data_IF_128960480963
#
_entry.id   IF_128960480963
#
_cell.length_a   1.000
_cell.length_b   1.000
_cell.length_c   1.000
_cell.angle_alpha   90.00
_cell.angle_beta   90.00
_cell.angle_gamma   90.00
#
_symmetry.space_group_name_H-M   'P 1'
#
loop_
_entity.id
_entity.type
_entity.pdbx_description
1 polymer ?
#
# COMPACT_ATOMS: atom_id res chain seq x y z
N UNK A 1 -3.78 4.39 36.70
CA UNK A 1 -4.18 3.04 35.22
C UNK A 1 -4.88 3.20 33.53
N UNK A 2 -5.43 4.60 33.61
CA UNK A 2 -6.37 4.99 32.47
C UNK A 2 -5.48 5.24 31.32
N UNK A 3 -3.91 5.66 31.82
CA UNK A 3 -3.28 6.13 29.98
C UNK A 3 -3.10 4.49 29.39
N UNK A 4 -2.58 4.00 30.14
CA UNK A 4 -2.16 2.49 29.64
C UNK A 4 -3.07 1.72 28.63
N UNK A 5 -4.80 1.81 29.37
CA UNK A 5 -5.46 1.22 28.65
C UNK A 5 -5.94 1.81 27.16
N UNK A 6 -5.94 3.15 27.02
CA UNK A 6 -6.08 4.00 26.41
C UNK A 6 -5.17 3.57 24.93
N UNK A 7 -4.06 3.44 25.38
CA UNK A 7 -2.84 3.40 24.32
C UNK A 7 -2.42 2.48 23.58
N UNK A 8 -2.78 0.93 24.26
CA UNK A 8 -3.44 -0.21 23.85
C UNK A 8 -4.53 -0.59 23.16
N UNK A 9 -5.64 0.15 23.11
CA UNK A 9 -6.80 0.32 22.52
C UNK A 9 -6.70 1.34 21.10
N UNK A 10 -5.78 2.36 21.48
CA UNK A 10 -5.80 3.13 19.87
C UNK A 10 -4.19 2.47 19.03
N UNK A 11 -3.60 1.34 19.94
CA UNK A 11 -2.56 0.67 19.11
C UNK A 11 -3.15 -0.33 18.79
N UNK A 12 -3.92 -1.37 18.91
CA UNK A 12 -4.62 -2.22 18.17
C UNK A 12 -5.61 -1.61 16.94
N UNK A 13 -5.31 -0.62 16.72
CA UNK A 13 -6.05 -0.44 15.07
C UNK A 13 -4.90 -0.36 14.13
N UNK A 14 -3.38 -0.19 14.71
CA UNK A 14 -2.76 -0.16 13.50
C UNK A 14 -2.90 -1.75 13.34
N UNK A 15 -2.42 -1.94 12.09
CA UNK A 15 -2.26 -3.61 11.88
C UNK A 15 -0.51 -3.85 11.90
N UNK A 16 -0.46 -5.17 12.15
CA UNK A 16 1.18 -5.90 12.16
C UNK A 16 1.15 -5.68 10.87
N UNK A 17 2.50 -5.15 10.48
CA UNK A 17 3.49 -5.15 8.94
C UNK A 17 3.67 -6.45 8.15
N UNK A 18 3.32 -6.75 7.57
CA UNK A 18 3.03 -7.98 7.00
C UNK A 18 5.27 -8.61 6.46
N UNK A 19 5.42 -9.42 6.15
CA UNK A 19 6.99 -9.34 6.16
C UNK A 19 7.32 -9.35 4.16
N UNK A 20 6.00 -9.41 3.64
CA UNK A 20 6.01 -9.01 1.95
C UNK A 20 5.77 -7.72 1.79
N UNK A 21 5.45 -6.82 2.82
CA UNK A 21 5.08 -5.33 2.70
C UNK A 21 4.03 -4.52 2.30
N UNK A 22 2.77 -5.78 1.74
CA UNK A 22 1.45 -5.76 1.01
C UNK A 22 0.88 -4.77 1.61
N UNK A 23 1.33 -4.69 3.25
CA UNK A 23 0.29 -3.85 3.60
C UNK A 23 1.09 -2.39 4.53
N UNK A 24 2.28 -1.88 3.83
CA UNK A 24 3.40 -1.22 3.90
C UNK A 24 2.63 0.49 3.75
N UNK A 25 1.73 0.54 3.06
CA UNK A 25 1.23 2.16 2.62
C UNK A 25 -0.05 2.34 3.93
N UNK A 26 -0.79 1.42 4.24
CA UNK A 26 -1.86 1.56 5.69
C UNK A 26 -1.55 1.58 7.09
N UNK A 27 -0.12 0.17 6.77
CA UNK A 27 0.54 0.37 8.41
C UNK A 27 1.13 1.96 8.88
N UNK A 28 1.71 2.43 7.60
CA UNK A 28 2.83 3.27 8.13
C UNK A 28 2.03 5.21 8.13
N UNK A 29 0.87 4.49 7.35
CA UNK A 29 -0.35 5.93 7.69
C UNK A 29 -1.06 5.94 9.25
N UNK A 30 -1.16 4.29 9.75
CA UNK A 30 -1.83 4.05 11.00
C UNK A 30 -1.01 4.19 12.23
N UNK A 31 0.41 4.03 12.10
CA UNK A 31 0.94 3.65 12.47
C UNK A 31 2.07 5.36 12.84
N UNK A 32 1.86 6.53 11.90
CA UNK A 32 2.50 7.25 12.28
C UNK A 32 1.45 8.37 12.84
N UNK A 33 0.23 8.14 12.81
CA UNK A 33 -0.92 8.64 12.69
C UNK A 33 -0.91 8.23 14.73
N UNK A 34 -0.85 6.91 15.52
CA UNK A 34 -0.86 6.73 16.42
C UNK A 34 0.38 7.43 16.72
N UNK A 35 1.59 7.69 16.70
CA UNK A 35 3.23 7.97 17.51
C UNK A 35 3.10 9.30 17.61
N UNK A 36 2.40 9.84 16.37
CA UNK A 36 2.49 11.56 16.61
C UNK A 36 1.23 12.22 17.89
N UNK A 37 0.36 11.25 18.06
CA UNK A 37 -0.33 11.35 19.20
C UNK A 37 0.16 11.44 20.27
N UNK A 38 1.36 10.49 20.34
CA UNK A 38 2.87 10.25 21.38
C UNK A 38 3.33 11.36 21.41
N UNK A 39 3.11 12.04 20.45
CA UNK A 39 4.84 13.31 20.46
C UNK A 39 6.18 12.33 20.21
N UNK A 40 6.08 11.46 19.76
CA UNK A 40 7.67 10.14 19.62
C UNK A 40 7.89 10.43 18.00
N UNK A 41 7.47 10.75 16.93
CA UNK A 41 7.75 10.79 15.54
C UNK A 41 9.03 11.27 15.09
N UNK A 42 9.70 12.13 15.90
CA UNK A 42 11.17 13.03 16.13
C UNK A 42 11.99 11.70 16.06
N UNK A 43 11.81 10.59 17.25
CA UNK A 43 12.52 9.71 16.94
C UNK A 43 12.51 8.31 16.06
N UNK A 44 11.48 8.50 15.08
CA UNK A 44 11.52 7.58 14.02
C UNK A 44 12.05 7.92 12.64
N UNK A 45 12.31 9.63 12.40
CA UNK A 45 12.68 10.76 11.74
C UNK A 45 13.76 11.09 12.01
N UNK A 46 14.43 10.85 13.08
CA UNK A 46 15.96 11.49 13.29
C UNK A 46 15.51 13.17 13.82
N UNK A 47 14.49 13.66 13.89
CA UNK A 47 14.53 14.90 14.52
C UNK A 47 14.71 15.18 15.48
N UNK A 48 14.27 14.13 16.52
CA UNK A 48 14.48 14.27 18.22
C UNK A 48 16.36 13.15 18.39
N UNK A 49 17.58 13.63 18.18
CA UNK A 49 18.58 13.70 18.41
C UNK A 49 18.58 13.39 20.02
N UNK A 50 19.64 12.10 19.93
CA UNK A 50 19.94 11.83 21.44
C UNK A 50 20.72 13.05 21.90
N UNK A 51 20.16 13.54 22.97
CA UNK A 51 21.73 14.42 23.87
C UNK A 51 22.89 14.30 23.93
N UNK A 52 23.69 15.37 23.82
CA UNK A 52 24.95 15.15 23.55
C UNK A 52 25.80 16.19 24.76
N UNK A 53 26.65 15.62 25.50
CA UNK A 53 27.43 16.68 26.40
C UNK A 53 27.69 17.91 25.84
N UNK A 54 27.23 18.98 26.40
CA UNK A 54 27.07 19.21 27.75
C UNK A 54 25.97 18.95 28.42
N UNK A 55 24.45 18.43 27.83
CA UNK A 55 23.43 18.39 28.37
C UNK A 55 22.96 17.54 29.58
N UNK A 56 22.14 18.20 30.33
CA UNK A 56 21.81 17.19 31.76
C UNK A 56 21.19 15.99 31.52
N UNK A 57 21.68 15.03 32.56
CA UNK A 57 21.36 13.86 32.62
C UNK A 57 20.24 13.55 32.37
N UNK A 58 19.13 14.20 32.93
CA UNK A 58 17.52 14.05 33.17
C UNK A 58 17.09 14.14 31.92
N UNK A 59 17.56 15.11 30.61
CA UNK A 59 17.26 15.58 29.57
C UNK A 59 18.04 14.15 28.42
N UNK A 60 18.96 13.21 28.98
CA UNK A 60 19.48 11.78 28.48
C UNK A 60 18.32 10.91 29.06
N UNK A 61 18.13 10.73 30.18
CA UNK A 61 17.37 9.83 31.04
C UNK A 61 15.60 10.04 30.29
N UNK A 62 15.39 11.30 30.23
CA UNK A 62 13.90 11.33 29.34
C UNK A 62 13.94 10.95 27.97
N UNK A 63 15.29 11.11 27.28
CA UNK A 63 15.07 11.00 25.57
C UNK A 63 15.54 9.07 25.89
N UNK A 64 16.16 8.44 26.60
CA UNK A 64 15.97 6.83 26.41
C UNK A 64 14.54 6.27 26.89
N UNK A 65 13.70 6.95 27.64
CA UNK A 65 12.44 6.81 28.03
C UNK A 65 11.68 6.53 27.08
N UNK A 66 11.89 8.12 25.81
CA UNK A 66 11.24 8.13 25.01
C UNK A 66 11.69 6.93 23.99
N UNK A 67 12.71 6.70 23.99
CA UNK A 67 13.47 5.49 22.18
C UNK A 67 12.94 4.13 22.85
N UNK A 68 13.07 4.29 24.18
CA UNK A 68 12.37 2.66 24.41
C UNK A 68 10.95 2.42 24.45
N UNK A 69 10.45 3.71 24.27
CA UNK A 69 8.83 3.30 24.51
C UNK A 69 8.42 3.52 22.25
N UNK A 70 9.44 4.46 22.02
CA UNK A 70 8.63 4.40 20.73
C UNK A 70 9.50 2.87 19.96
N UNK A 71 10.52 2.05 20.40
CA UNK A 71 10.85 0.66 20.11
C UNK A 71 9.43 -0.27 20.21
N UNK A 72 9.38 0.22 21.30
CA UNK A 72 8.32 -1.00 22.14
C UNK A 72 6.84 -0.86 21.37
N UNK A 73 6.86 0.40 20.69
CA UNK A 73 5.52 0.53 19.76
C UNK A 73 5.84 -0.49 18.55
N UNK A 74 6.97 0.09 18.11
CA UNK A 74 7.37 -0.89 16.47
C UNK A 74 7.50 -2.12 16.70
N UNK A 75 7.96 -2.37 17.62
CA UNK A 75 7.87 -4.05 18.04
C UNK A 75 6.58 -4.81 17.99
N UNK A 76 5.91 -4.17 18.41
CA UNK A 76 4.79 -4.83 18.87
C UNK A 76 3.87 -4.91 17.74
N UNK A 77 4.33 -4.29 16.57
CA UNK A 77 3.55 -4.15 15.08
C UNK A 77 4.17 -4.87 14.27
N UNK A 78 5.30 -5.56 14.24
CA UNK A 78 5.91 -6.46 13.70
C UNK A 78 6.28 -7.99 13.38
N UNK A 79 6.04 -8.90 12.71
CA UNK A 79 6.72 -9.93 12.84
C UNK A 79 7.79 -10.46 12.88
N UNK A 80 8.11 -11.84 13.76
CA UNK A 80 9.11 -12.29 14.38
C UNK A 80 10.40 -11.76 13.60
N UNK A 81 10.16 -12.54 12.15
CA UNK A 81 10.98 -11.87 11.62
C UNK A 81 12.06 -11.00 10.93
N UNK A 82 11.06 -9.87 11.26
CA UNK A 82 11.69 -8.58 10.58
C UNK A 82 11.84 -7.97 11.68
N UNK A 83 11.13 -8.24 13.22
CA UNK A 83 11.97 -7.95 14.60
C UNK A 83 13.20 -7.94 14.60
N UNK A 84 13.44 -9.21 14.64
CA UNK A 84 14.75 -9.99 14.87
C UNK A 84 15.68 -9.30 14.14
N UNK A 85 15.56 -9.22 12.54
CA UNK A 85 16.36 -8.46 11.74
C UNK A 85 16.49 -6.87 12.42
N UNK A 86 14.97 -6.13 12.34
CA UNK A 86 15.63 -4.80 12.52
C UNK A 86 16.08 -4.39 14.48
N UNK A 87 16.37 -5.64 14.90
CA UNK A 87 16.22 -5.14 16.60
C UNK A 87 17.98 -4.93 17.12
N UNK A 88 18.68 -5.49 15.19
CA UNK A 88 19.88 -5.18 15.71
C UNK A 88 20.74 -3.68 15.49
N UNK A 89 19.12 -2.66 15.25
CA UNK A 89 19.91 -1.22 15.29
C UNK A 89 19.81 -0.41 16.60
N UNK A 90 20.82 0.44 16.93
CA UNK A 90 21.23 1.38 17.91
C UNK A 90 19.91 1.68 18.39
N UNK A 91 19.05 2.47 17.13
CA UNK A 91 18.76 3.67 17.59
C UNK A 91 16.53 3.22 16.93
N UNK A 92 15.96 3.71 17.22
CA UNK A 92 14.47 3.66 16.17
C UNK A 92 14.35 4.40 14.96
N UNK A 93 15.14 5.30 14.66
CA UNK A 93 15.30 6.05 13.95
C UNK A 93 16.27 4.69 12.76
N UNK A 94 16.97 4.17 13.19
CA UNK A 94 17.96 3.67 12.17
C UNK A 94 17.14 1.92 12.06
N UNK A 95 16.74 1.59 13.07
CA UNK A 95 15.11 0.49 12.53
C UNK A 95 13.93 0.94 11.56
N UNK A 96 13.87 2.26 12.01
CA UNK A 96 12.62 2.35 11.28
C UNK A 96 13.14 2.52 9.57
N UNK A 97 14.10 2.95 9.09
CA UNK A 97 14.90 3.52 7.95
C UNK A 97 15.17 2.09 7.33
N UNK A 98 15.90 0.92 8.02
CA UNK A 98 15.79 -0.13 8.08
C UNK A 98 14.67 -0.73 7.15
N UNK A 99 13.08 -0.98 8.20
CA UNK A 99 11.79 -1.73 8.04
C UNK A 99 11.38 -0.83 6.58
N UNK A 100 11.42 0.60 6.67
CA UNK A 100 10.94 1.48 5.53
C UNK A 100 11.74 0.87 4.73
N UNK A 101 13.27 0.81 3.89
CA UNK A 101 13.88 0.39 3.07
C UNK A 101 13.52 -0.87 2.55
N UNK A 102 13.56 -1.82 3.40
CA UNK A 102 13.16 -3.57 3.56
C UNK A 102 12.12 -3.55 2.18
N UNK A 103 11.04 -2.63 2.85
CA UNK A 103 9.57 -3.44 2.92
C UNK A 103 9.42 -2.24 1.52
N UNK A 104 9.88 -1.39 1.44
CA UNK A 104 9.24 -0.44 0.00
C UNK A 104 10.38 -1.42 -1.29
N UNK A 105 11.27 -1.96 -0.70
CA UNK A 105 11.80 -2.54 -1.84
C UNK A 105 10.76 -3.93 -2.28
N UNK A 106 10.21 -4.80 -1.40
CA UNK A 106 9.56 -5.59 -1.10
C UNK A 106 8.47 -5.76 -2.12
N UNK A 107 7.86 -4.81 -1.66
CA UNK A 107 5.93 -3.68 -2.42
C UNK A 107 6.33 -3.30 -3.96
N UNK A 108 7.56 -2.94 -4.12
CA UNK A 108 8.31 -2.40 -5.30
C UNK A 108 8.51 -3.62 -6.67
N UNK A 109 8.54 -4.95 -5.97
CA UNK A 109 8.66 -6.35 -5.81
C UNK A 109 7.50 -6.29 -6.29
N UNK A 110 6.44 -6.38 -5.45
CA UNK A 110 5.20 -7.01 -5.49
C UNK A 110 4.53 -6.22 -6.51
N UNK A 111 4.42 -5.10 -6.33
CA UNK A 111 4.00 -3.86 -7.41
C UNK A 111 4.48 -4.01 -9.00
N UNK A 112 5.75 -4.57 -9.41
CA UNK A 112 6.30 -4.68 -10.86
C UNK A 112 5.88 -6.13 -10.72
N UNK A 113 5.39 -7.21 -10.07
CA UNK A 113 4.46 -8.73 -10.34
C UNK A 113 3.56 -8.66 -10.91
N UNK A 114 2.78 -7.51 -9.67
CA UNK A 114 1.05 -7.44 -10.16
C UNK A 114 1.20 -6.63 -11.35
N UNK A 115 1.87 -5.77 -11.89
CA UNK A 115 2.10 -5.25 -13.13
C UNK A 115 2.00 -6.29 -14.05
N UNK A 116 3.56 -6.81 -14.18
CA UNK A 116 3.69 -8.16 -14.77
C UNK A 116 2.37 -8.79 -15.42
N UNK A 117 1.73 -9.62 -14.44
CA UNK A 117 0.55 -10.22 -13.98
C UNK A 117 -0.66 -9.84 -15.26
N UNK A 118 -0.56 -8.59 -14.51
CA UNK A 118 -1.50 -7.70 -15.36
C UNK A 118 -1.26 -7.25 -16.95
N UNK A 119 -0.08 -7.23 -17.16
CA UNK A 119 0.43 -6.84 -18.65
C UNK A 119 0.13 -8.26 -19.61
N UNK A 120 0.48 -9.17 -18.66
CA UNK A 120 0.49 -10.30 -19.43
C UNK A 120 -0.84 -10.97 -19.63
N UNK A 121 -1.41 -10.28 -19.45
CA UNK A 121 -3.28 -10.89 -19.02
C UNK A 121 -3.84 -10.94 -20.39
N UNK A 122 -3.98 -11.95 -21.28
CA UNK A 122 -4.36 -12.25 -22.39
C UNK A 122 -5.41 -12.88 -22.40
N UNK A 123 -6.55 -12.46 -23.21
CA UNK A 123 -7.67 -13.35 -23.56
C UNK A 123 -6.65 -14.65 -24.80
N UNK A 124 -7.18 -15.67 -24.51
CA UNK A 124 -6.67 -16.78 -25.94
C UNK A 124 -7.55 -16.57 -26.91
N UNK A 125 -7.57 -17.52 -28.42
CA UNK A 125 -8.10 -17.41 -29.32
C UNK A 125 -9.39 -17.47 -29.35
N UNK A 126 -9.29 -18.87 -28.23
CA UNK A 126 -11.35 -20.08 -27.87
C UNK A 126 -11.87 -19.47 -26.59
N UNK A 127 -10.79 -18.62 -25.97
CA UNK A 127 -11.17 -18.27 -24.78
C UNK A 127 -12.66 -17.37 -24.52
N UNK A 128 -13.43 -17.78 -23.46
CA UNK A 128 -14.31 -16.34 -23.41
C UNK A 128 -14.20 -15.01 -23.08
N UNK A 129 -14.52 -14.65 -23.87
CA UNK A 129 -13.63 -12.86 -24.03
C UNK A 129 -14.77 -12.19 -22.95
N UNK A 130 -15.65 -12.36 -22.18
CA UNK A 130 -16.48 -12.02 -21.21
C UNK A 130 -15.58 -12.02 -19.65
N UNK A 131 -16.07 -13.64 -19.95
CA UNK A 131 -15.08 -14.21 -18.75
C UNK A 131 -13.70 -13.45 -18.70
N UNK A 132 -13.27 -13.28 -19.27
CA UNK A 132 -11.63 -12.70 -19.35
C UNK A 132 -11.78 -11.57 -18.80
N UNK A 133 -12.85 -10.37 -19.38
CA UNK A 133 -13.23 -8.97 -19.32
C UNK A 133 -13.77 -8.79 -17.74
N UNK A 134 -14.44 -9.96 -17.26
CA UNK A 134 -15.12 -9.45 -15.95
C UNK A 134 -14.53 -9.92 -14.79
N UNK A 135 -13.50 -10.78 -15.43
CA UNK A 135 -13.12 -12.06 -14.00
C UNK A 135 -11.70 -11.91 -14.28
N UNK A 136 -11.27 -12.08 -15.14
CA UNK A 136 -9.59 -12.62 -15.07
C UNK A 136 -9.25 -11.15 -15.16
N UNK A 137 -9.11 -10.17 -16.03
CA UNK A 137 -8.33 -8.85 -16.07
C UNK A 137 -8.75 -7.97 -15.35
N UNK A 138 -10.00 -7.57 -15.00
CA UNK A 138 -10.54 -7.00 -13.49
C UNK A 138 -9.91 -7.28 -12.34
N UNK A 139 -9.58 -8.48 -11.64
CA UNK A 139 -9.04 -8.89 -10.83
C UNK A 139 -7.41 -8.47 -10.51
N UNK A 140 -6.96 -8.60 -11.75
CA UNK A 140 -5.66 -7.89 -11.66
C UNK A 140 -5.54 -6.34 -11.75
N UNK A 141 -6.55 -5.92 -12.14
CA UNK A 141 -6.75 -4.18 -12.22
C UNK A 141 -6.90 -4.22 -10.53
N UNK A 142 -7.80 -4.39 -9.70
CA UNK A 142 -8.21 -4.31 -8.65
C UNK A 142 -7.42 -4.84 -7.81
N UNK A 143 -6.48 -5.80 -7.78
CA UNK A 143 -5.11 -5.77 -6.98
C UNK A 143 -4.17 -4.90 -6.95
N UNK A 144 -3.94 -4.15 -8.40
CA UNK A 144 -2.84 -3.17 -8.30
C UNK A 144 -3.44 -1.51 -7.93
N UNK A 145 -4.95 -1.70 -7.67
CA UNK A 145 -5.67 -0.18 -6.90
C UNK A 145 -5.24 -0.66 -5.62
N UNK A 146 -5.12 -2.09 -5.35
CA UNK A 146 -4.88 -2.09 -3.47
C UNK A 146 -3.56 -2.40 -3.55
N UNK A 147 -2.57 -1.88 -4.07
CA UNK A 147 -1.35 -1.90 -4.10
C UNK A 147 -1.34 0.02 -3.92
N UNK A 148 -2.21 0.56 -4.74
CA UNK A 148 -1.87 2.19 -4.52
C UNK A 148 -1.56 2.60 -5.89
N UNK A 149 -1.40 1.14 -7.15
CA UNK A 149 -1.11 2.05 -8.26
C UNK A 149 -2.52 2.71 -9.09
N UNK A 150 -2.54 4.07 -9.53
CA UNK A 150 -3.29 4.55 -10.16
C UNK A 150 -2.94 4.58 -11.66
N UNK A 151 -4.26 4.25 -12.35
CA UNK A 151 -4.36 4.04 -13.83
C UNK A 151 -5.30 5.01 -14.51
N UNK A 152 -4.99 5.59 -15.43
CA UNK A 152 -6.42 6.30 -16.26
C UNK A 152 -7.16 5.62 -16.59
N UNK A 153 -8.53 6.25 -16.60
CA UNK A 153 -9.45 5.29 -18.14
C UNK A 153 -9.02 5.03 -19.58
N UNK A 154 -8.18 6.26 -19.38
CA UNK A 154 -7.40 5.48 -21.10
C UNK A 154 -6.55 5.05 -21.17
N UNK A 155 -5.47 4.27 -20.16
CA UNK A 155 -4.86 3.46 -19.72
C UNK A 155 -5.20 1.83 -19.67
N UNK A 156 -6.19 1.92 -18.87
CA UNK A 156 -7.51 0.52 -18.83
C UNK A 156 -7.74 0.25 -19.83
N UNK A 157 -8.96 1.42 -21.05
CA UNK A 157 -9.18 0.71 -22.09
C UNK A 157 -8.12 0.41 -23.25
N UNK A 158 -7.08 0.52 -23.04
CA UNK A 158 -6.13 0.46 -23.99
C UNK A 158 -5.48 -0.51 -23.31
N UNK A 159 -5.41 -1.46 -22.59
CA UNK A 159 -4.95 -2.23 -22.20
C UNK A 159 -6.47 -3.60 -22.23
N UNK A 160 -7.68 -3.08 -22.09
CA UNK A 160 -8.85 -3.72 -22.79
C UNK A 160 -8.32 -4.23 -24.08
N UNK A 161 -8.40 -3.25 -25.12
CA UNK A 161 -7.96 -3.63 -26.13
C UNK A 161 -7.12 -4.86 -26.34
N UNK A 162 -5.70 -4.48 -26.33
CA UNK A 162 -4.60 -5.45 -26.35
C UNK A 162 -4.69 -6.34 -25.59
N UNK A 163 -5.12 -6.86 -24.81
CA UNK A 163 -5.76 -7.91 -23.82
C UNK A 163 -6.73 -8.77 -24.83
N UNK A 164 -6.75 -8.64 -25.75
CA UNK A 164 -8.04 -9.31 -26.58
C UNK A 164 -7.40 -10.08 -28.10
N UNK A 165 -7.76 -11.31 -28.53
CA UNK A 165 -7.55 -11.77 -29.40
C UNK A 165 -7.22 -10.63 -30.84
N UNK A 166 -6.65 -11.07 -32.03
CA UNK A 166 -6.64 -10.02 -33.00
C UNK A 166 -7.89 -9.87 -33.80
N UNK A 167 -8.58 -10.52 -33.88
CA UNK A 167 -10.44 -10.57 -34.84
C UNK A 167 -10.80 -9.63 -33.92
N UNK A 168 -11.03 -9.57 -32.48
CA UNK A 168 -11.89 -8.74 -31.76
C UNK A 168 -11.17 -7.28 -31.71
N UNK A 169 -9.81 -6.81 -31.50
CA UNK A 169 -9.17 -6.01 -31.83
C UNK A 169 -9.79 -4.68 -33.15
N UNK A 170 -9.72 -5.97 -34.24
CA UNK A 170 -9.97 -5.42 -35.63
C UNK A 170 -11.26 -4.51 -36.03
N UNK A 171 -12.20 -5.33 -35.21
CA UNK A 171 -13.90 -4.95 -34.61
C UNK A 171 -14.14 -3.70 -33.99
N UNK A 172 -13.06 -3.65 -32.99
CA UNK A 172 -13.21 -2.60 -31.97
C UNK A 172 -12.34 -1.24 -32.66
N UNK A 173 -11.17 -1.65 -33.63
CA UNK A 173 -10.86 -0.13 -34.47
C UNK A 173 -11.49 -0.03 -35.83
N UNK A 174 -12.46 -0.35 -36.19
CA UNK A 174 -13.10 -0.62 -37.26
C UNK A 174 -14.52 -0.01 -36.30
N UNK A 175 -14.75 0.31 -35.58
CA UNK A 175 -16.31 0.53 -35.27
C UNK A 175 -16.67 2.07 -35.15
N UNK A 176 -15.62 2.46 -34.59
CA UNK A 176 -15.36 4.29 -35.17
C UNK A 176 -15.52 4.97 -36.32
N UNK A 177 -15.64 3.90 -37.86
CA UNK A 177 -15.45 4.02 -38.78
C UNK A 177 -16.92 4.03 -39.91
N UNK A 178 -18.22 3.20 -39.43
CA UNK A 178 -19.23 3.00 -40.06
C UNK A 178 -20.38 2.74 -39.16
N UNK A 179 -21.60 3.13 -38.89
CA UNK A 179 -23.45 3.04 -38.45
C UNK A 179 -23.46 3.79 -37.24
N UNK A 180 -24.13 4.79 -37.61
CA UNK A 180 -25.29 5.45 -36.79
C UNK A 180 -25.83 4.21 -36.54
N UNK A 181 -26.59 3.93 -35.35
CA UNK A 181 -27.64 2.91 -35.09
C UNK A 181 -28.30 1.66 -34.63
N UNK A 182 -29.28 1.36 -33.42
CA UNK A 182 -29.06 1.18 -32.25
C UNK A 182 -29.51 0.10 -31.57
N UNK A 183 -28.87 -0.93 -31.08
CA UNK A 183 -29.17 -1.80 -30.21
C UNK A 183 -28.15 -2.96 -29.94
N UNK A 184 -26.99 -2.10 -28.91
CA UNK A 184 -26.37 -2.48 -27.92
C UNK A 184 -25.45 -1.15 -27.04
N UNK A 185 -26.80 -1.30 -26.02
CA UNK A 185 -26.03 -0.49 -24.34
C UNK A 185 -25.19 -1.12 -24.08
N UNK A 186 -23.95 -1.49 -24.03
CA UNK A 186 -23.44 -1.74 -22.77
C UNK A 186 -23.40 -0.33 -22.30
N UNK A 187 -24.08 -0.22 -21.41
CA UNK A 187 -24.35 1.20 -20.79
C UNK A 187 -23.21 0.33 -19.19
N UNK A 188 -21.84 0.81 -19.93
CA UNK A 188 -21.10 0.73 -18.46
C UNK A 188 -21.84 1.62 -17.39
N UNK A 189 -22.47 1.02 -16.79
CA UNK A 189 -23.01 2.00 -15.55
C UNK A 189 -21.86 2.96 -14.83
N UNK A 190 -21.51 3.89 -14.93
CA UNK A 190 -20.69 4.93 -13.97
C UNK A 190 -21.64 4.96 -12.57
N UNK A 191 -21.71 3.85 -11.77
CA UNK A 191 -21.79 3.59 -10.36
C UNK A 191 -20.85 3.37 -9.38
N UNK A 192 -20.00 4.11 -8.93
CA UNK A 192 -19.65 4.41 -7.82
C UNK A 192 -19.44 5.51 -7.64
N UNK A 193 -19.47 7.03 -7.71
CA UNK A 193 -19.63 7.85 -7.04
C UNK A 193 -19.53 8.12 -5.81
N UNK A 194 -18.03 8.09 -5.22
CA UNK A 194 -17.88 7.85 -3.69
C UNK A 194 -17.65 9.60 -3.60
N UNK A 195 -18.88 10.51 -3.87
CA UNK A 195 -18.77 11.35 -2.46
C UNK A 195 -19.25 11.21 -1.17
N UNK A 196 -18.02 12.12 0.02
CA UNK A 196 -18.57 11.74 1.19
C UNK A 196 -19.84 11.93 1.89
N UNK A 197 -20.28 11.03 2.65
CA UNK A 197 -20.96 11.60 3.86
C UNK A 197 -20.55 11.90 5.29
N UNK A 198 -20.60 12.73 5.74
CA UNK A 198 -20.32 13.43 7.16
C UNK A 198 -20.44 12.39 8.35
#
# INVERSE_FOLDING_TARGET
MTTITADLTSMSKVPTLLSNGSNWLIFTKRFKNFVNSKVLWGHFDGTTPKPTPPAAQAEIDLWMKHESEARNFLTQRLEDSMFLQADQRPTVAEMWEYISNKVTALSAHVVASLQADFDNCNCGDKDNVRTHLEINLADKYLNLIAVGVIMSDSQYATRIVNSLPRNYQSYLSTGDAHHSSPHASITISPSLTLLPKS
#
